data_IF_233227266292
#
_entry.id   IF_233227266292
#
_cell.length_a   1.000
_cell.length_b   1.000
_cell.length_c   1.000
_cell.angle_alpha   90.00
_cell.angle_beta   90.00
_cell.angle_gamma   90.00
#
_symmetry.space_group_name_H-M   'P 1'
#
loop_
_entity.id
_entity.type
_entity.pdbx_description
1 polymer ?
#
# COMPACT_ATOMS: atom_id res chain seq x y z
N UNK A 1 -16.35 15.02 -20.82
CA UNK A 1 -15.49 15.08 -19.55
C UNK A 1 -15.98 15.35 -18.16
N UNK A 2 -16.41 14.46 -17.35
CA UNK A 2 -16.61 14.25 -16.09
C UNK A 2 -15.09 14.54 -15.40
N UNK A 3 -15.52 15.53 -14.63
CA UNK A 3 -13.99 16.14 -13.62
C UNK A 3 -13.95 14.47 -12.59
N UNK A 4 -12.94 13.64 -13.17
CA UNK A 4 -12.42 12.28 -12.12
C UNK A 4 -11.76 12.52 -10.99
N UNK A 5 -11.33 13.70 -10.90
CA UNK A 5 -10.21 13.98 -9.57
C UNK A 5 -10.67 15.18 -9.38
N UNK A 6 -10.62 15.19 -7.33
CA UNK A 6 -10.80 16.38 -6.45
C UNK A 6 -9.67 17.27 -7.00
N UNK A 7 -10.18 18.84 -6.67
CA UNK A 7 -9.17 20.09 -7.02
C UNK A 7 -7.84 19.26 -6.45
N UNK A 8 -7.11 19.61 -7.38
CA UNK A 8 -5.59 19.10 -6.79
C UNK A 8 -4.65 20.08 -6.14
N UNK A 9 -4.28 19.84 -5.15
CA UNK A 9 -3.70 20.66 -3.69
C UNK A 9 -2.20 20.43 -4.34
N UNK A 10 -2.06 19.85 -4.98
CA UNK A 10 0.01 19.88 -5.60
C UNK A 10 0.16 20.83 -5.63
N UNK A 11 0.05 22.32 -6.21
CA UNK A 11 0.14 23.87 -6.53
C UNK A 11 0.97 23.95 -5.16
N UNK A 12 0.39 23.54 -3.51
CA UNK A 12 -0.18 24.21 -2.36
C UNK A 12 1.31 23.17 -1.61
N UNK A 13 1.72 22.31 -2.40
CA UNK A 13 2.85 21.43 -1.49
C UNK A 13 3.82 21.11 -2.56
N UNK A 14 4.69 22.32 -1.63
CA UNK A 14 6.06 22.57 -1.96
C UNK A 14 7.00 20.99 -1.94
N UNK A 15 6.86 19.87 -2.65
CA UNK A 15 7.37 18.91 -2.45
C UNK A 15 8.87 18.93 -3.03
N UNK A 16 9.73 17.75 -3.31
CA UNK A 16 10.98 17.81 -3.77
C UNK A 16 10.73 17.45 -5.56
N UNK A 17 11.21 17.97 -6.40
CA UNK A 17 11.05 17.94 -7.75
C UNK A 17 11.73 16.70 -7.95
N UNK A 18 10.34 15.70 -8.46
CA UNK A 18 11.04 14.21 -8.87
C UNK A 18 11.28 14.93 -10.55
N UNK A 19 11.92 13.76 -11.50
CA UNK A 19 12.00 13.51 -12.66
C UNK A 19 10.48 13.58 -13.41
N UNK A 20 9.89 13.93 -14.36
CA UNK A 20 8.80 13.55 -15.18
C UNK A 20 8.98 11.79 -15.25
N UNK A 21 7.70 11.41 -14.48
CA UNK A 21 7.33 9.82 -14.41
C UNK A 21 8.10 9.29 -16.40
N UNK A 22 7.43 10.13 -17.17
CA UNK A 22 7.46 9.73 -18.39
C UNK A 22 8.93 9.01 -19.21
N UNK A 23 9.64 10.60 -18.59
CA UNK A 23 10.79 10.55 -18.96
C UNK A 23 11.96 9.43 -18.58
N UNK A 24 11.93 9.44 -17.08
CA UNK A 24 12.25 7.91 -16.30
C UNK A 24 12.17 6.95 -16.26
N UNK A 25 10.79 6.48 -17.61
CA UNK A 25 10.17 4.90 -17.46
C UNK A 25 10.78 4.98 -18.60
N UNK A 26 10.88 5.65 -19.56
CA UNK A 26 11.79 5.64 -21.10
C UNK A 26 12.99 4.74 -21.35
N UNK A 27 13.76 5.50 -19.72
CA UNK A 27 15.29 5.00 -19.22
C UNK A 27 15.21 3.71 -19.04
N UNK A 28 14.16 2.94 -18.50
CA UNK A 28 14.37 1.76 -18.03
C UNK A 28 14.10 0.32 -18.77
N UNK A 29 14.49 -0.96 -18.44
CA UNK A 29 14.92 -2.19 -19.44
C UNK A 29 13.06 -2.06 -19.70
N UNK A 30 12.63 -2.67 -20.98
CA UNK A 30 11.44 -3.52 -20.95
C UNK A 30 10.87 -4.46 -19.91
N UNK A 31 9.83 -4.30 -18.98
CA UNK A 31 8.91 -5.25 -18.21
C UNK A 31 9.19 -6.34 -18.52
N UNK A 32 9.74 -7.29 -17.32
CA UNK A 32 10.24 -8.60 -17.27
C UNK A 32 8.94 -9.17 -16.98
N UNK A 33 8.39 -10.22 -17.67
CA UNK A 33 7.29 -11.36 -16.84
C UNK A 33 8.03 -12.87 -16.02
N UNK A 34 9.53 -13.23 -16.53
CA UNK A 34 10.01 -14.05 -16.06
C UNK A 34 10.72 -14.00 -14.75
N UNK A 35 11.06 -12.82 -13.91
CA UNK A 35 11.55 -12.31 -12.45
C UNK A 35 10.56 -13.48 -11.68
N UNK A 36 10.66 -14.88 -11.32
CA UNK A 36 10.19 -15.70 -10.49
C UNK A 36 11.08 -15.37 -9.18
N UNK A 37 10.51 -16.16 -8.39
CA UNK A 37 11.30 -16.16 -7.08
C UNK A 37 12.29 -17.72 -6.61
N UNK A 38 13.70 -16.76 -7.01
CA UNK A 38 14.66 -17.94 -6.77
C UNK A 38 14.84 -18.61 -5.77
N UNK A 39 14.91 -19.55 -5.14
CA UNK A 39 15.31 -20.67 -3.71
C UNK A 39 16.77 -20.87 -3.46
N UNK A 40 17.17 -20.32 -2.83
CA UNK A 40 18.86 -20.34 -2.45
C UNK A 40 18.92 -20.89 -1.16
N UNK A 41 20.13 -21.48 -0.81
CA UNK A 41 20.53 -21.67 0.86
C UNK A 41 20.26 -20.83 1.58
N UNK A 42 20.82 -20.80 2.89
CA UNK A 42 20.92 -19.57 4.25
C UNK A 42 22.31 -19.09 3.72
N UNK A 43 22.43 -17.58 3.89
CA UNK A 43 23.80 -17.45 3.53
C UNK A 43 25.26 -18.04 4.26
N UNK A 44 24.68 -18.65 5.64
CA UNK A 44 25.78 -19.39 6.46
C UNK A 44 24.90 -20.79 6.52
N UNK A 45 24.77 -21.69 6.24
CA UNK A 45 24.48 -22.93 6.57
C UNK A 45 25.31 -23.66 8.05
N UNK A 46 26.28 -23.22 8.26
CA UNK A 46 26.80 -23.59 9.26
C UNK A 46 26.89 -22.99 10.90
N UNK A 47 25.92 -21.64 10.69
CA UNK A 47 25.84 -21.32 11.46
C UNK A 47 25.33 -21.70 12.66
N UNK A 48 26.19 -21.19 13.75
CA UNK A 48 25.20 -21.79 15.46
C UNK A 48 25.01 -20.90 16.43
N UNK A 49 24.52 -20.97 17.65
CA UNK A 49 24.45 -20.00 18.45
C UNK A 49 25.53 -19.35 18.79
N UNK A 50 25.59 -18.18 18.83
CA UNK A 50 26.26 -17.17 19.64
C UNK A 50 27.32 -16.33 18.00
N UNK A 51 27.00 -17.13 17.00
CA UNK A 51 27.85 -16.48 15.88
C UNK A 51 28.06 -14.79 15.06
N UNK A 52 26.50 -14.67 15.54
CA UNK A 52 26.46 -13.22 15.20
C UNK A 52 26.16 -13.55 13.85
N UNK A 53 26.48 -12.34 13.44
CA UNK A 53 26.21 -12.00 11.58
C UNK A 53 26.71 -13.27 11.21
N UNK A 54 26.28 -13.18 9.64
CA UNK A 54 26.74 -14.55 8.44
C UNK A 54 27.85 -13.75 8.41
N UNK A 55 28.05 -12.93 7.81
CA UNK A 55 29.72 -12.16 7.52
C UNK A 55 30.32 -11.20 8.06
N UNK A 56 31.37 -10.51 7.93
CA UNK A 56 31.74 -9.25 8.58
C UNK A 56 30.98 -7.80 7.52
N UNK A 57 30.67 -7.82 6.68
CA UNK A 57 30.21 -7.08 5.85
C UNK A 57 29.68 -6.40 6.24
N UNK A 58 28.58 -6.10 7.02
CA UNK A 58 28.05 -5.19 7.86
C UNK A 58 28.59 -4.19 8.04
N UNK A 59 30.05 -4.38 8.62
CA UNK A 59 30.94 -2.91 9.35
C UNK A 59 31.71 -2.71 8.60
N UNK A 60 31.22 -2.93 6.92
CA UNK A 60 31.35 -1.79 5.79
C UNK A 60 30.42 -0.84 5.29
N UNK A 61 29.31 -1.19 6.44
CA UNK A 61 27.76 -0.42 6.02
C UNK A 61 28.02 0.82 7.26
N UNK A 62 27.74 2.24 6.85
CA UNK A 62 27.66 3.33 7.83
C UNK A 62 25.82 3.22 8.38
N UNK A 63 26.08 3.14 9.47
CA UNK A 63 25.11 3.55 10.37
C UNK A 63 24.99 4.99 10.44
N UNK A 64 23.84 4.93 10.68
CA UNK A 64 23.40 6.86 10.56
C UNK A 64 21.87 6.82 11.58
N UNK A 65 22.21 7.82 12.85
CA UNK A 65 21.44 8.01 13.57
C UNK A 65 20.68 9.42 12.94
N UNK A 66 19.47 9.50 13.06
CA UNK A 66 18.58 10.50 12.69
C UNK A 66 17.70 10.69 14.02
N UNK A 67 17.59 11.59 14.73
CA UNK A 67 16.56 12.26 15.64
C UNK A 67 15.38 13.15 14.70
N UNK A 68 14.13 12.09 14.97
CA UNK A 68 13.32 12.23 13.80
C UNK A 68 12.49 13.71 14.66
N UNK A 69 12.43 14.21 15.60
CA UNK A 69 12.21 15.70 16.27
C UNK A 69 13.33 16.60 15.91
N UNK A 70 14.51 16.62 15.10
CA UNK A 70 15.59 17.54 15.45
C UNK A 70 15.62 18.96 15.42
N UNK A 71 15.56 19.96 15.46
CA UNK A 71 15.54 21.58 14.81
C UNK A 71 15.57 21.67 13.44
N UNK A 72 14.45 22.25 12.93
CA UNK A 72 14.47 22.13 11.61
C UNK A 72 13.64 20.71 10.64
N UNK A 73 13.38 19.79 11.25
CA UNK A 73 13.11 18.56 10.58
C UNK A 73 11.53 18.95 10.47
N UNK A 74 11.15 18.51 9.23
CA UNK A 74 9.46 18.54 9.30
C UNK A 74 8.85 16.91 9.12
N UNK A 75 7.77 17.14 9.31
CA UNK A 75 7.19 15.66 9.32
C UNK A 75 7.35 14.98 8.17
N UNK A 76 7.35 16.21 6.86
CA UNK A 76 7.32 15.02 5.59
C UNK A 76 8.82 14.29 5.27
N UNK A 77 10.15 15.03 5.85
CA UNK A 77 11.01 14.22 5.93
C UNK A 77 10.88 12.77 6.70
N UNK A 78 10.70 12.70 7.86
CA UNK A 78 9.68 11.77 8.67
C UNK A 78 8.80 10.56 7.34
N UNK A 79 8.06 11.09 7.11
CA UNK A 79 7.29 10.88 6.24
C UNK A 79 8.40 9.31 4.55
N UNK A 80 9.04 10.56 4.64
CA UNK A 80 9.93 10.05 3.45
C UNK A 80 11.02 9.06 3.57
N UNK A 81 11.45 9.05 5.04
CA UNK A 81 12.12 8.56 5.51
C UNK A 81 12.04 7.00 5.66
N UNK A 82 10.92 6.68 6.22
CA UNK A 82 10.16 5.44 6.97
C UNK A 82 9.26 4.87 5.81
N UNK A 83 9.15 5.31 4.94
CA UNK A 83 8.30 4.87 3.80
C UNK A 83 9.48 4.15 3.51
N UNK A 84 10.45 4.83 2.96
CA UNK A 84 11.97 4.27 2.18
C UNK A 84 13.00 3.36 2.93
N UNK A 85 12.57 3.29 4.44
CA UNK A 85 13.71 2.38 4.73
C UNK A 85 12.44 1.12 5.93
N UNK A 86 11.43 1.57 5.48
CA UNK A 86 10.36 -0.05 5.32
C UNK A 86 10.20 -0.35 4.18
N UNK A 87 10.84 -1.52 3.27
CA UNK A 87 10.43 -1.81 2.32
C UNK A 87 10.93 -3.69 1.83
N UNK A 88 10.37 -4.16 1.15
CA UNK A 88 9.50 -4.11 0.48
C UNK A 88 7.99 -4.08 1.31
N UNK A 89 7.37 -3.70 1.10
CA UNK A 89 5.44 -3.26 1.76
C UNK A 89 4.42 -3.99 0.88
N UNK A 90 3.70 -4.99 1.09
CA UNK A 90 2.59 -5.59 0.71
C UNK A 90 2.13 -4.48 0.66
N UNK A 91 0.97 -4.35 -0.53
CA UNK A 91 -0.27 -3.51 -1.07
C UNK A 91 -1.43 -4.21 -0.89
N UNK A 92 -2.40 -3.72 0.11
CA UNK A 92 -3.77 -4.13 0.29
C UNK A 92 -4.88 -3.56 -0.19
N UNK A 93 -5.73 -4.23 -1.32
CA UNK A 93 -6.48 -2.97 -1.96
C UNK A 93 -7.97 -3.63 -1.20
N UNK A 94 -8.14 -1.97 -0.16
CA UNK A 94 -9.15 -2.24 0.85
C UNK A 94 -10.72 -1.61 0.07
N UNK A 95 -11.23 -2.38 0.32
CA UNK A 95 -12.94 -2.57 -0.47
C UNK A 95 -13.91 -2.23 0.63
N UNK A 96 -14.36 -0.99 0.65
CA UNK A 96 -15.54 -0.54 1.83
C UNK A 96 -16.35 -0.70 0.80
N UNK A 97 -18.16 -0.26 2.22
CA UNK A 97 -19.45 0.45 1.33
C UNK A 97 -19.76 0.87 2.60
N UNK A 98 -20.80 2.47 1.90
CA UNK A 98 -21.18 3.00 3.03
C UNK A 98 -22.43 2.76 3.25
N UNK A 99 -22.30 3.70 4.51
CA UNK A 99 -23.31 3.17 5.03
C UNK A 99 -24.67 3.01 5.02
N UNK A 100 -25.57 3.58 3.82
CA UNK A 100 -26.12 3.42 2.98
C UNK A 100 -26.47 2.55 2.08
N UNK A 101 -25.28 1.71 2.07
CA UNK A 101 -25.19 0.89 0.91
C UNK A 101 -25.22 1.21 -0.26
N UNK A 102 -24.78 2.59 -0.77
CA UNK A 102 -25.09 2.71 -2.35
C UNK A 102 -23.95 2.84 -2.61
N UNK A 103 -22.84 3.35 -2.31
CA UNK A 103 -21.61 3.59 -2.73
C UNK A 103 -20.48 2.03 -2.14
N UNK A 104 -19.88 1.59 -3.22
CA UNK A 104 -18.44 1.15 -2.65
C UNK A 104 -17.18 1.45 -3.35
N UNK A 105 -16.41 1.66 -1.85
CA UNK A 105 -15.21 2.53 -2.40
C UNK A 105 -14.14 1.10 -2.64
N UNK A 106 -12.72 1.37 -3.37
CA UNK A 106 -11.66 0.32 -2.82
C UNK A 106 -10.73 1.58 -3.10
N UNK A 107 -9.44 1.66 -2.38
CA UNK A 107 -7.91 2.24 -2.39
C UNK A 107 -6.90 1.43 -1.74
N UNK A 108 -6.05 1.63 -2.42
CA UNK A 108 -4.74 0.78 -2.02
C UNK A 108 -4.26 1.62 -0.51
N UNK A 109 -3.84 0.83 -0.02
CA UNK A 109 -3.06 0.73 1.35
C UNK A 109 -1.65 -0.12 1.40
N UNK A 110 -0.13 0.61 1.59
CA UNK A 110 0.61 -0.07 1.75
C UNK A 110 1.37 -0.10 3.56
N UNK A 111 0.54 0.52 3.98
CA UNK A 111 0.82 0.56 5.73
C UNK A 111 -0.26 -0.69 6.36
N UNK A 112 -0.28 -1.94 5.70
CA UNK A 112 -0.92 -2.94 5.84
C UNK A 112 -0.20 -4.39 5.93
N UNK A 113 -0.27 -5.21 7.19
CA UNK A 113 0.16 -5.99 7.67
C UNK A 113 -0.85 -7.52 8.37
N UNK A 114 -0.62 -8.78 8.56
CA UNK A 114 -0.75 -9.51 9.43
C UNK A 114 -0.45 -9.13 10.69
N UNK A 115 -0.82 -9.24 11.88
CA UNK A 115 -0.98 -8.93 13.34
C UNK A 115 -0.59 -10.08 14.06
N UNK A 116 -1.85 -11.03 14.04
CA UNK A 116 -1.85 -11.94 15.15
C UNK A 116 -2.19 -13.39 13.87
N UNK A 117 -2.29 -14.59 14.44
CA UNK A 117 -2.53 -15.80 13.74
C UNK A 117 -3.46 -16.60 14.63
N UNK A 118 -4.19 -16.25 15.85
CA UNK A 118 -4.98 -17.07 16.80
C UNK A 118 -5.04 -15.50 17.74
N UNK A 119 -6.23 -15.03 17.71
CA UNK A 119 -6.94 -15.03 16.44
C UNK A 119 -6.48 -14.28 15.32
N UNK A 120 -6.79 -14.62 14.02
CA UNK A 120 -5.95 -14.09 12.83
C UNK A 120 -6.86 -12.78 12.89
N UNK A 121 -5.79 -11.86 12.82
CA UNK A 121 -6.18 -10.03 12.67
C UNK A 121 -4.76 -10.09 11.91
N UNK A 122 -5.32 -8.21 11.38
CA UNK A 122 -4.20 -7.68 10.25
C UNK A 122 -5.02 -6.40 11.08
N UNK A 123 -4.30 -5.44 10.79
CA UNK A 123 -3.78 -3.95 10.62
C UNK A 123 -3.32 -3.13 9.23
N UNK A 124 -4.34 -2.16 9.49
CA UNK A 124 -4.49 -1.32 8.35
C UNK A 124 -4.32 -0.06 8.94
N UNK A 125 -3.34 0.72 8.74
CA UNK A 125 -2.79 2.55 9.23
C UNK A 125 -3.22 3.24 8.34
N UNK A 126 -4.04 4.56 8.68
CA UNK A 126 -4.64 5.66 7.83
C UNK A 126 -3.95 6.59 8.32
N UNK A 127 -2.75 7.28 7.64
CA UNK A 127 -1.66 8.76 8.25
C UNK A 127 -2.21 9.72 7.44
N UNK A 128 -3.38 9.70 6.55
CA UNK A 128 -3.87 11.07 5.99
C UNK A 128 -4.84 11.83 7.51
N UNK A 129 -4.41 12.97 7.30
CA UNK A 129 -4.76 14.11 8.24
C UNK A 129 -6.55 14.53 7.99
N UNK A 130 -6.75 14.66 6.46
CA UNK A 130 -8.12 13.97 6.36
C UNK A 130 -8.69 12.38 6.14
N UNK A 131 -9.57 12.53 6.77
CA UNK A 131 -10.92 11.48 7.14
C UNK A 131 -11.00 10.92 5.45
N UNK A 132 -10.46 9.52 4.84
CA UNK A 132 -10.68 9.29 3.49
C UNK A 132 -12.19 7.98 3.96
N UNK A 133 -12.52 8.39 2.73
CA UNK A 133 -14.16 7.00 2.23
C UNK A 133 -13.21 5.98 2.96
N UNK A 134 -12.41 5.14 2.86
CA UNK A 134 -12.48 3.83 3.44
C UNK A 134 -12.45 4.19 5.18
N UNK A 135 -11.92 4.70 5.37
CA UNK A 135 -12.12 4.71 7.25
C UNK A 135 -13.21 5.53 7.46
N UNK A 136 -14.17 6.60 7.00
CA UNK A 136 -15.40 6.98 7.31
C UNK A 136 -16.70 5.44 7.22
N UNK A 137 -15.99 4.75 6.40
CA UNK A 137 -17.24 3.82 5.88
C UNK A 137 -16.43 2.54 6.68
N UNK A 138 -15.48 2.23 6.79
CA UNK A 138 -14.87 1.40 8.01
C UNK A 138 -15.42 1.72 10.02
N UNK A 139 -15.63 3.05 9.62
CA UNK A 139 -16.03 3.60 11.20
C UNK A 139 -17.57 3.11 11.02
N UNK A 140 -18.24 3.41 10.42
CA UNK A 140 -19.49 3.17 10.14
C UNK A 140 -20.47 1.56 10.36
N UNK A 141 -19.46 0.92 9.22
CA UNK A 141 -19.85 -0.25 8.74
C UNK A 141 -19.49 -1.16 10.10
N UNK A 142 -18.11 -1.35 10.13
CA UNK A 142 -17.34 -2.47 10.95
C UNK A 142 -17.33 -3.55 9.65
N UNK A 143 -17.10 -3.36 8.82
CA UNK A 143 -16.88 -4.04 7.78
C UNK A 143 -15.69 -3.62 6.58
N UNK A 144 -14.71 -4.55 6.00
CA UNK A 144 -13.58 -4.13 5.27
C UNK A 144 -13.77 -5.64 4.65
N UNK A 145 -13.07 -5.47 3.35
CA UNK A 145 -12.65 -6.73 2.48
C UNK A 145 -11.39 -5.88 2.02
N UNK A 146 -10.16 -6.92 1.98
CA UNK A 146 -8.85 -6.43 2.03
C UNK A 146 -7.92 -7.98 0.61
N UNK A 147 -7.68 -7.25 -0.04
CA UNK A 147 -7.79 -8.26 -1.33
C UNK A 147 -5.87 -7.68 -1.69
N UNK A 148 -5.07 -8.60 -1.44
CA UNK A 148 -3.90 -8.82 -2.34
C UNK A 148 -3.86 -7.94 -3.58
N UNK A 149 -2.74 -7.43 -3.60
CA UNK A 149 -2.39 -7.10 -5.43
C UNK A 149 -0.72 -7.41 -5.85
N UNK A 150 -1.31 -8.31 -6.63
CA UNK A 150 -0.54 -9.38 -7.20
C UNK A 150 -0.25 -7.83 -8.58
N UNK A 151 0.83 -8.63 -9.20
CA UNK A 151 1.60 -8.24 -10.01
C UNK A 151 0.47 -7.51 -11.93
N UNK A 152 -0.04 -8.39 -11.91
CA UNK A 152 -1.23 -8.08 -13.22
C UNK A 152 -2.20 -7.68 -12.68
N UNK A 153 -2.46 -6.91 -11.56
CA UNK A 153 -3.01 -5.86 -11.23
C UNK A 153 -2.76 -4.42 -10.99
N UNK A 154 -0.92 -4.32 -11.14
CA UNK A 154 -0.57 -3.28 -10.47
C UNK A 154 -1.42 -1.86 -11.12
N UNK A 155 -1.49 -1.98 -12.36
CA UNK A 155 -2.09 -0.24 -13.01
C UNK A 155 -3.24 0.12 -12.04
N UNK A 156 -4.04 -0.77 -12.74
CA UNK A 156 -5.38 -0.61 -11.43
C UNK A 156 -5.54 -0.10 -10.39
N UNK A 157 -4.89 -0.76 -9.98
CA UNK A 157 -4.38 -0.71 -8.24
C UNK A 157 -4.06 0.66 -7.64
N UNK A 158 -2.74 1.06 -8.98
CA UNK A 158 -2.19 2.40 -8.61
C UNK A 158 -3.00 3.29 -8.84
N UNK A 159 -4.13 2.96 -10.03
CA UNK A 159 -5.67 3.95 -10.55
C UNK A 159 -6.25 4.13 -9.57
N UNK A 160 -6.72 3.00 -8.82
CA UNK A 160 -7.45 3.14 -7.72
C UNK A 160 -6.51 4.07 -6.26
N UNK A 161 -6.08 4.66 -6.69
CA UNK A 161 -4.96 5.65 -5.55
C UNK A 161 -5.94 7.25 -6.06
N UNK A 162 -6.78 7.32 -7.02
CA UNK A 162 -6.62 8.67 -7.43
C UNK A 162 -7.88 9.01 -6.72
N UNK A 163 -7.16 10.24 -6.35
CA UNK A 163 -8.54 11.39 -5.33
C UNK A 163 -9.69 11.42 -6.09
N UNK A 164 -10.68 10.67 -5.88
CA UNK A 164 -11.99 10.80 -6.74
C UNK A 164 -12.97 11.27 -5.72
N UNK A 165 -14.09 12.07 -6.42
CA UNK A 165 -14.88 13.26 -5.44
C UNK A 165 -15.55 11.96 -4.69
N UNK A 166 -16.25 12.04 -3.23
CA UNK A 166 -17.07 11.84 -2.29
C UNK A 166 -17.96 11.10 -3.52
N UNK A 167 -18.31 10.04 -3.07
CA UNK A 167 -19.45 9.60 -4.11
C UNK A 167 -19.04 8.90 -5.55
N UNK A 168 -18.06 9.03 -5.78
CA UNK A 168 -17.21 8.36 -6.98
C UNK A 168 -16.66 7.31 -6.47
N UNK A 169 -17.49 5.96 -7.25
CA UNK A 169 -16.83 4.78 -6.71
C UNK A 169 -15.12 4.72 -7.86
N UNK A 170 -14.04 3.58 -6.90
CA UNK A 170 -12.55 3.58 -7.66
C UNK A 170 -12.72 2.06 -8.48
N UNK A 171 -14.36 1.17 -8.20
CA UNK A 171 -14.11 0.59 -9.05
C UNK A 171 -14.26 0.42 -10.66
N UNK A 172 -15.31 1.31 -11.07
CA UNK A 172 -15.59 1.47 -12.51
C UNK A 172 -13.98 2.14 -13.03
N UNK A 173 -13.17 2.85 -12.23
CA UNK A 173 -12.51 3.71 -12.86
C UNK A 173 -11.36 2.78 -12.91
N UNK A 174 -11.14 1.99 -11.87
CA UNK A 174 -9.89 0.93 -12.05
C UNK A 174 -10.02 0.02 -12.77
N UNK A 175 -11.10 -0.46 -13.19
CA UNK A 175 -11.51 -1.54 -14.12
C UNK A 175 -11.50 -3.01 -12.95
N UNK A 176 -11.21 -3.15 -12.08
CA UNK A 176 -10.85 -4.62 -11.11
C UNK A 176 -12.59 -4.67 -10.85
N UNK A 177 -12.63 -6.00 -10.95
CA UNK A 177 -14.02 -6.39 -10.81
C UNK A 177 -14.25 -7.04 -9.44
N UNK A 178 -15.32 -6.57 -8.84
CA UNK A 178 -16.08 -6.80 -7.65
C UNK A 178 -16.52 -8.16 -7.34
N UNK A 179 -16.00 -9.00 -6.84
CA UNK A 179 -16.88 -10.54 -6.44
C UNK A 179 -17.62 -10.30 -5.11
N UNK A 180 -18.70 -10.66 -5.17
CA UNK A 180 -19.41 -10.52 -3.88
C UNK A 180 -18.68 -11.40 -2.51
N UNK A 181 -18.64 -10.83 -1.39
CA UNK A 181 -18.22 -11.73 -0.19
C UNK A 181 -19.04 -12.73 0.73
N UNK A 182 -18.53 -13.73 1.60
CA UNK A 182 -19.14 -14.28 2.08
C UNK A 182 -19.86 -14.25 3.29
N UNK A 183 -19.06 -13.10 4.00
CA UNK A 183 -19.26 -13.09 5.43
C UNK A 183 -19.58 -11.33 6.02
N UNK A 184 -19.19 -10.45 5.02
CA UNK A 184 -18.93 -9.38 5.23
C UNK A 184 -19.87 -8.38 3.86
N UNK A 185 -20.25 -7.14 3.65
CA UNK A 185 -20.62 -6.53 2.75
C UNK A 185 -19.93 -5.94 1.59
N UNK A 186 -18.41 -5.52 1.71
CA UNK A 186 -17.44 -5.19 0.73
C UNK A 186 -17.49 -6.33 -0.34
N UNK A 187 -17.01 -6.39 -1.02
CA UNK A 187 -16.82 -7.41 -2.08
C UNK A 187 -15.10 -7.04 -2.26
N UNK A 188 -14.44 -8.42 -2.54
CA UNK A 188 -12.88 -8.24 -3.11
C UNK A 188 -13.01 -8.45 -4.42
N UNK A 189 -11.64 -8.42 -4.64
CA UNK A 189 -11.31 -8.13 -6.04
C UNK A 189 -11.08 -8.99 -6.67
N UNK A 190 -11.44 -9.69 -7.91
CA UNK A 190 -12.12 -11.41 -8.19
C UNK A 190 -10.48 -11.15 -8.83
N UNK A 191 -9.81 -10.55 -9.24
CA UNK A 191 -8.75 -10.78 -10.30
C UNK A 191 -7.21 -10.87 -8.48
N UNK A 192 -7.88 -10.75 -7.67
CA UNK A 192 -6.63 -11.16 -6.34
C UNK A 192 -6.78 -12.52 -6.20
N UNK A 193 -5.45 -13.20 -5.84
CA UNK A 193 -5.03 -14.62 -5.59
C UNK A 193 -5.53 -14.71 -3.62
N UNK A 194 -5.52 -13.64 -3.19
CA UNK A 194 -5.66 -14.15 -1.31
C UNK A 194 -6.48 -12.51 -1.30
N UNK A 195 -7.81 -12.80 -0.26
CA UNK A 195 -8.71 -11.76 0.13
C UNK A 195 -9.15 -12.63 1.47
N UNK A 196 -9.03 -11.32 2.15
CA UNK A 196 -9.96 -11.45 3.90
C UNK A 196 -10.81 -10.70 3.87
N UNK A 197 -11.97 -10.79 4.63
CA UNK A 197 -12.75 -10.55 5.11
C UNK A 197 -12.92 -10.50 6.33
N UNK A 198 -12.54 -8.64 6.89
CA UNK A 198 -12.57 -8.43 8.28
C UNK A 198 -13.72 -7.89 8.77
N UNK A 199 -13.83 -7.91 10.26
CA UNK A 199 -15.17 -7.41 11.24
C UNK A 199 -14.10 -6.55 12.11
#
# INVERSE_FOLDING_TARGET
DKQIEAPNPEPQIQRNPHADFAIVEKTRPIFNNDTGVEFTKTPNPSWRAGDGASDEDWKSHRSITIDPYEEGRGPWLNYKLLISATVPRPIALASTVSADGKTANLAPFSFWQCASTDPPMYSLSFTTRSVNDTLTNLLATKEICISTTPQWVVEAANFASVNSPRHVAEWPLSGLTPRPSDLVKPAHVAESPYSVECK
#
